data_IF_943552693159
#
_entry.id   IF_943552693159
#
_cell.length_a   1.000
_cell.length_b   1.000
_cell.length_c   1.000
_cell.angle_alpha   90.00
_cell.angle_beta   90.00
_cell.angle_gamma   90.00
#
_symmetry.space_group_name_H-M   'P 1'
#
loop_
_entity.id
_entity.type
_entity.pdbx_description
1 polymer ?
#
# COMPACT_ATOMS: atom_id res chain seq x y z
N UNK A 1 57.63 -31.75 17.77
CA UNK A 1 57.17 -29.81 17.13
C UNK A 1 55.99 -29.66 16.10
N UNK A 2 57.19 -29.62 15.14
CA UNK A 2 56.55 -29.26 13.73
C UNK A 2 54.76 -29.62 13.59
N UNK A 3 54.81 -31.08 13.58
CA UNK A 3 53.20 -31.58 13.83
C UNK A 3 52.16 -31.86 14.76
N UNK A 4 52.58 -31.56 15.41
CA UNK A 4 51.87 -30.85 17.14
C UNK A 4 50.80 -29.31 16.92
N UNK A 5 51.99 -28.72 15.66
CA UNK A 5 51.52 -27.40 15.51
C UNK A 5 50.52 -27.09 14.71
N UNK A 6 50.34 -27.62 13.78
CA UNK A 6 49.97 -27.72 12.66
C UNK A 6 47.94 -28.56 12.77
N UNK A 7 48.83 -29.53 13.87
CA UNK A 7 47.42 -30.19 13.94
C UNK A 7 46.74 -29.34 14.74
N UNK A 8 46.75 -28.43 15.84
CA UNK A 8 46.39 -27.46 16.71
C UNK A 8 45.99 -26.52 16.20
N UNK A 9 46.58 -25.92 14.80
CA UNK A 9 45.79 -25.25 13.84
C UNK A 9 45.03 -25.68 12.81
N UNK A 10 44.60 -26.54 12.42
CA UNK A 10 44.21 -27.09 11.72
C UNK A 10 41.96 -27.47 12.54
N UNK A 11 42.59 -27.83 13.86
CA UNK A 11 41.26 -28.12 14.70
C UNK A 11 41.25 -26.78 15.43
N UNK A 12 42.23 -26.12 15.33
CA UNK A 12 40.98 -23.97 15.27
C UNK A 12 40.26 -23.91 14.39
N UNK A 13 40.73 -24.24 13.16
CA UNK A 13 40.22 -23.47 12.09
C UNK A 13 39.41 -24.08 11.57
N UNK A 14 39.09 -25.56 11.76
CA UNK A 14 37.00 -26.40 12.35
C UNK A 14 36.82 -25.92 13.11
N UNK A 15 36.88 -25.76 14.28
CA UNK A 15 36.35 -24.69 15.53
C UNK A 15 35.76 -23.52 14.91
N UNK A 16 36.62 -23.07 14.69
CA UNK A 16 35.70 -21.24 13.83
C UNK A 16 35.03 -21.62 12.68
N UNK A 17 35.32 -22.36 12.07
CA UNK A 17 34.25 -22.52 11.06
C UNK A 17 32.79 -23.29 11.22
N UNK A 18 32.90 -24.02 12.36
CA UNK A 18 31.68 -24.83 12.99
C UNK A 18 30.99 -23.43 13.56
N UNK A 19 31.74 -22.76 14.13
CA UNK A 19 31.11 -21.37 15.28
C UNK A 19 30.30 -20.36 14.18
N UNK A 20 31.10 -20.44 12.78
CA UNK A 20 30.27 -19.32 11.91
C UNK A 20 28.99 -19.53 11.21
N UNK A 21 28.98 -21.40 11.57
CA UNK A 21 27.86 -21.93 10.61
C UNK A 21 26.76 -21.65 12.09
N UNK A 22 26.90 -21.96 12.57
CA UNK A 22 26.07 -21.82 13.95
C UNK A 22 25.76 -20.45 14.20
N UNK A 23 26.51 -19.75 14.36
CA UNK A 23 25.73 -18.43 14.17
C UNK A 23 24.98 -18.23 12.85
N UNK A 24 25.27 -18.14 11.54
CA UNK A 24 24.85 -17.98 10.61
C UNK A 24 23.34 -18.59 10.62
N UNK A 25 23.48 -20.31 10.63
CA UNK A 25 22.02 -21.01 11.03
C UNK A 25 20.69 -20.24 11.75
N UNK A 26 21.96 -20.03 13.21
CA UNK A 26 20.76 -19.17 13.95
C UNK A 26 20.15 -18.06 13.85
N UNK A 27 20.98 -16.69 13.00
CA UNK A 27 20.64 -15.77 12.38
C UNK A 27 19.37 -15.92 11.51
N UNK A 28 19.79 -17.12 10.59
CA UNK A 28 18.76 -17.42 9.32
C UNK A 28 17.19 -17.72 10.14
N UNK A 29 17.20 -18.44 11.07
CA UNK A 29 15.87 -19.18 12.29
C UNK A 29 15.54 -17.47 12.64
N UNK A 30 15.85 -16.70 13.03
CA UNK A 30 15.80 -15.26 14.01
C UNK A 30 15.11 -14.06 12.93
N UNK A 31 14.92 -14.93 11.97
CA UNK A 31 13.74 -14.00 11.17
C UNK A 31 12.84 -13.74 12.15
N UNK A 32 11.92 -12.12 11.96
CA UNK A 32 11.22 -11.90 12.59
C UNK A 32 9.73 -12.66 11.77
N UNK A 33 9.47 -13.99 12.81
CA UNK A 33 8.23 -14.38 12.15
C UNK A 33 7.58 -12.71 12.79
N UNK A 34 6.36 -12.14 11.29
CA UNK A 34 5.55 -11.12 11.58
C UNK A 34 4.75 -11.60 12.47
N UNK A 35 4.55 -11.10 14.04
CA UNK A 35 3.83 -10.83 15.23
C UNK A 35 2.13 -10.45 14.50
N UNK A 36 2.11 -10.19 13.18
CA UNK A 36 0.76 -9.46 12.99
C UNK A 36 -0.12 -10.15 13.69
N UNK A 37 -1.63 -10.34 14.19
CA UNK A 37 -1.99 -10.78 14.02
C UNK A 37 -3.04 -11.57 13.17
N UNK A 38 -3.21 -13.17 13.27
CA UNK A 38 -4.01 -13.42 11.66
C UNK A 38 -5.02 -12.27 11.34
N UNK A 39 -5.53 -12.11 10.28
CA UNK A 39 -6.85 -11.27 10.01
C UNK A 39 -8.53 -11.66 10.36
N UNK A 40 -8.44 -11.10 11.70
CA UNK A 40 -9.92 -11.92 12.40
C UNK A 40 -10.35 -11.99 11.17
N UNK A 41 -11.35 -12.83 10.90
CA UNK A 41 -12.68 -13.39 9.50
C UNK A 41 -13.39 -12.14 10.28
N UNK A 42 -14.14 -11.33 9.23
CA UNK A 42 -15.00 -10.44 9.67
C UNK A 42 -16.13 -11.65 10.33
N UNK A 43 -16.21 -11.14 11.85
CA UNK A 43 -17.11 -12.01 12.42
C UNK A 43 -19.22 -12.37 11.30
N UNK A 44 -19.15 -13.20 10.76
CA UNK A 44 -20.35 -12.89 10.43
C UNK A 44 -21.10 -13.38 10.53
N UNK A 45 -21.92 -12.40 11.34
CA UNK A 45 -23.05 -12.18 11.98
C UNK A 45 -24.72 -12.44 10.76
N UNK A 46 -24.37 -12.85 9.94
CA UNK A 46 -25.28 -13.35 8.91
C UNK A 46 -26.34 -14.51 8.49
N UNK A 47 -26.20 -15.33 10.03
CA UNK A 47 -27.32 -16.11 10.14
C UNK A 47 -28.64 -15.19 11.22
N UNK A 48 -28.21 -14.01 11.50
CA UNK A 48 -29.40 -13.01 11.51
C UNK A 48 -30.55 -12.78 10.64
N UNK A 49 -31.52 -13.40 10.68
CA UNK A 49 -32.51 -12.64 8.86
C UNK A 49 -33.06 -11.61 9.52
N UNK A 50 -32.56 -10.52 10.25
CA UNK A 50 -33.14 -9.32 10.84
C UNK A 50 -32.61 -7.88 10.81
N UNK A 51 -31.40 -8.37 9.96
CA UNK A 51 -30.45 -7.41 9.95
C UNK A 51 -30.00 -7.33 8.08
N UNK A 52 -30.83 -6.95 7.15
CA UNK A 52 -30.58 -6.99 5.79
C UNK A 52 -30.56 -5.56 5.47
N UNK A 53 -30.27 -4.42 6.32
CA UNK A 53 -30.13 -2.93 5.64
C UNK A 53 -28.81 -2.75 6.11
N UNK A 54 -27.57 -3.76 5.81
CA UNK A 54 -26.37 -3.39 5.94
C UNK A 54 -25.80 -1.87 4.68
N UNK A 55 -25.75 -0.74 5.24
CA UNK A 55 -25.46 0.29 4.07
C UNK A 55 -23.82 -0.17 3.64
N UNK A 56 -24.32 0.13 2.26
CA UNK A 56 -22.91 -0.42 1.74
C UNK A 56 -22.25 0.57 1.72
N UNK A 57 -21.91 1.50 2.30
CA UNK A 57 -21.14 2.77 1.84
C UNK A 57 -19.92 2.36 3.29
N UNK A 58 -20.80 1.45 4.34
CA UNK A 58 -19.84 0.95 5.44
C UNK A 58 -19.04 -0.28 5.54
N UNK A 59 -19.57 -1.11 4.46
CA UNK A 59 -18.99 -1.98 4.18
C UNK A 59 -17.07 -1.98 3.76
N UNK A 60 -16.62 -3.05 4.70
CA UNK A 60 -15.33 -2.71 4.29
C UNK A 60 -14.36 -4.39 3.82
N UNK A 61 -13.42 -4.64 3.51
CA UNK A 61 -12.68 -5.48 3.21
C UNK A 61 -11.16 -5.47 3.29
N UNK A 62 -10.69 -6.76 4.33
CA UNK A 62 -9.27 -6.91 4.71
C UNK A 62 -8.72 -7.19 3.23
N UNK A 63 -7.33 -6.20 3.04
CA UNK A 63 -6.30 -6.56 2.08
C UNK A 63 -5.31 -7.68 2.92
N UNK A 64 -4.54 -8.24 1.99
CA UNK A 64 -3.55 -9.53 2.50
C UNK A 64 -2.37 -8.82 3.75
N UNK A 65 -2.25 -7.55 3.52
CA UNK A 65 -1.64 -7.14 4.43
C UNK A 65 -2.59 -6.50 6.28
N UNK A 66 -3.55 -6.77 5.91
CA UNK A 66 -4.79 -6.66 7.09
C UNK A 66 -5.06 -5.04 6.82
N UNK A 67 -4.75 -4.08 6.14
CA UNK A 67 -5.16 -3.00 6.37
C UNK A 67 -6.77 -2.91 5.19
N UNK A 68 -7.79 -2.36 5.85
CA UNK A 68 -9.01 -2.40 6.05
C UNK A 68 -9.15 -1.24 5.05
N UNK A 69 -10.27 -1.78 3.42
CA UNK A 69 -10.55 -0.70 2.44
C UNK A 69 -11.89 -1.27 2.86
N UNK A 70 -12.54 0.26 2.44
CA UNK A 70 -13.89 0.76 2.29
C UNK A 70 -14.15 0.05 0.46
N UNK A 71 -15.08 -0.70 0.30
CA UNK A 71 -15.95 -2.01 -0.40
C UNK A 71 -16.00 -0.71 -2.00
N UNK A 72 -16.72 0.60 -1.24
CA UNK A 72 -17.91 1.15 -2.24
C UNK A 72 -16.93 3.15 -2.17
N UNK A 73 -16.68 3.32 -3.18
CA UNK A 73 -15.64 4.60 -3.41
C UNK A 73 -16.30 5.35 -4.31
N UNK A 74 -15.83 6.60 -4.25
CA UNK A 74 -15.93 7.58 -5.48
C UNK A 74 -14.74 8.00 -6.46
N UNK A 75 -14.28 7.68 -7.58
CA UNK A 75 -13.56 7.66 -8.78
C UNK A 75 -13.56 8.86 -9.30
N UNK A 76 -12.40 9.27 -9.40
CA UNK A 76 -12.16 11.07 -9.76
C UNK A 76 -11.98 10.99 -11.43
N UNK A 77 -11.90 10.47 -12.18
CA UNK A 77 -12.10 10.23 -13.28
C UNK A 77 -12.62 11.39 -14.35
N UNK A 78 -12.18 12.28 -14.89
CA UNK A 78 -13.12 13.04 -15.96
C UNK A 78 -13.64 14.29 -15.08
N UNK A 79 -12.75 14.65 -13.30
CA UNK A 79 -13.31 15.84 -13.00
C UNK A 79 -12.49 16.49 -12.92
N UNK A 80 -13.19 17.68 -14.13
CA UNK A 80 -12.06 18.58 -14.30
C UNK A 80 -13.10 19.91 -14.43
N UNK A 81 -14.11 20.17 -13.90
CA UNK A 81 -14.16 21.48 -13.39
C UNK A 81 -13.96 21.64 -12.07
N UNK A 82 -12.86 22.57 -11.83
CA UNK A 82 -12.73 22.89 -10.09
C UNK A 82 -13.67 22.74 -9.34
N UNK A 83 -14.79 23.66 -9.15
CA UNK A 83 -15.54 24.19 -8.47
C UNK A 83 -16.95 23.09 -7.89
N UNK A 84 -17.48 22.72 -9.01
CA UNK A 84 -18.48 22.08 -9.40
C UNK A 84 -17.90 20.60 -8.61
N UNK A 85 -16.68 20.14 -9.10
CA UNK A 85 -16.14 18.71 -9.10
C UNK A 85 -15.86 18.45 -7.42
N UNK A 86 -15.52 19.76 -7.26
CA UNK A 86 -14.89 19.63 -5.64
C UNK A 86 -15.82 19.51 -4.46
N UNK A 87 -17.23 20.21 -4.73
CA UNK A 87 -18.50 20.08 -4.09
C UNK A 87 -18.82 19.11 -4.44
N UNK A 88 -18.95 18.00 -5.45
CA UNK A 88 -19.40 16.44 -5.75
C UNK A 88 -18.17 16.01 -4.67
N UNK A 89 -17.08 16.10 -4.80
CA UNK A 89 -16.39 14.97 -3.95
C UNK A 89 -16.71 15.50 -2.14
N UNK A 90 -16.56 16.95 -1.70
CA UNK A 90 -16.89 17.12 -0.52
C UNK A 90 -18.79 16.24 -0.25
N UNK A 91 -19.29 16.91 -0.89
CA UNK A 91 -20.38 15.83 -0.64
C UNK A 91 -20.72 14.71 -0.64
N UNK A 92 -20.36 13.80 -1.21
CA UNK A 92 -19.83 12.59 -1.26
C UNK A 92 -19.09 12.43 0.36
N UNK A 93 -18.26 13.20 0.61
CA UNK A 93 -17.35 12.76 1.70
C UNK A 93 -18.40 12.97 2.98
N UNK A 94 -19.20 13.84 2.80
CA UNK A 94 -20.89 14.35 3.96
C UNK A 94 -21.66 13.37 3.89
N UNK A 95 -21.56 12.78 3.09
CA UNK A 95 -22.88 11.40 2.57
C UNK A 95 -21.98 10.17 2.97
N UNK A 96 -21.00 9.71 3.76
CA UNK A 96 -20.61 8.72 4.09
C UNK A 96 -19.83 7.90 3.11
N UNK A 97 -19.26 8.79 2.29
CA UNK A 97 -18.45 8.15 1.75
C UNK A 97 -16.76 7.93 2.15
N UNK A 98 -15.92 7.26 2.23
CA UNK A 98 -14.83 6.74 2.89
C UNK A 98 -13.89 6.53 2.22
N UNK A 99 -14.09 6.20 0.91
CA UNK A 99 -12.74 5.80 0.10
C UNK A 99 -12.77 6.96 -1.41
N UNK A 100 -11.65 7.44 -1.52
CA UNK A 100 -11.77 8.66 -3.05
C UNK A 100 -10.71 7.93 -3.67
N UNK A 101 -10.69 7.30 -5.01
CA UNK A 101 -9.64 7.06 -5.90
C UNK A 101 -9.21 8.10 -6.99
N UNK A 102 -8.12 8.37 -7.02
CA UNK A 102 -7.52 9.19 -8.10
C UNK A 102 -6.47 8.22 -8.86
N UNK A 103 -6.19 9.77 -9.65
CA UNK A 103 -4.38 8.68 -10.35
C UNK A 103 -3.95 10.10 -10.78
N UNK A 104 -2.76 10.53 -10.48
CA UNK A 104 -1.53 11.18 -10.86
C UNK A 104 -1.80 11.97 -12.38
N UNK A 105 -2.27 11.06 -13.27
CA UNK A 105 -2.76 11.46 -14.35
C UNK A 105 -3.89 12.27 -14.49
N UNK A 106 -4.73 12.20 -13.61
CA UNK A 106 -6.48 13.08 -13.60
C UNK A 106 -6.36 14.64 -13.41
N UNK A 107 -5.22 14.87 -13.13
CA UNK A 107 -4.60 16.48 -12.68
C UNK A 107 -5.46 17.05 -11.74
N UNK A 108 -6.44 16.06 -10.71
CA UNK A 108 -7.19 17.22 -9.95
C UNK A 108 -7.22 16.69 -8.93
N UNK A 109 -5.63 16.37 -8.51
CA UNK A 109 -5.48 16.40 -6.59
C UNK A 109 -5.33 17.27 -5.94
N UNK A 110 -5.29 18.28 -6.29
CA UNK A 110 -4.93 19.50 -5.53
C UNK A 110 -6.59 20.07 -5.24
N UNK A 111 -7.67 19.67 -6.23
CA UNK A 111 -9.21 19.98 -5.95
C UNK A 111 -9.44 18.84 -5.27
N UNK A 112 -9.38 17.62 -5.24
CA UNK A 112 -9.24 17.00 -4.28
C UNK A 112 -8.79 16.82 -2.74
N UNK A 113 -7.79 17.24 -2.64
CA UNK A 113 -7.05 17.76 -1.67
C UNK A 113 -7.97 18.78 -0.76
N UNK A 114 -8.16 19.92 -1.26
CA UNK A 114 -9.23 20.96 -0.75
C UNK A 114 -10.72 20.26 -0.55
N UNK A 115 -11.28 19.52 -1.54
CA UNK A 115 -12.42 18.60 -1.43
C UNK A 115 -12.44 18.05 0.50
N UNK A 116 -11.74 17.05 1.01
CA UNK A 116 -11.09 16.34 1.50
C UNK A 116 -10.83 17.63 2.73
N UNK A 117 -10.12 18.34 2.80
CA UNK A 117 -9.96 19.76 3.85
C UNK A 117 -11.33 20.46 4.27
N UNK A 118 -11.98 20.83 3.35
CA UNK A 118 -13.43 21.32 3.23
C UNK A 118 -14.43 20.77 3.45
N UNK A 119 -14.58 19.15 3.68
CA UNK A 119 -15.68 18.60 3.93
C UNK A 119 -16.12 18.00 5.84
N UNK A 120 -14.24 18.41 6.14
CA UNK A 120 -14.63 18.60 7.53
C UNK A 120 -14.05 17.05 8.25
N UNK A 121 -14.01 16.07 7.57
CA UNK A 121 -14.36 14.27 7.88
C UNK A 121 -12.83 14.55 8.30
N UNK A 122 -11.97 14.18 9.10
CA UNK A 122 -10.96 13.66 9.40
C UNK A 122 -9.99 12.76 8.59
N UNK A 123 -9.20 13.22 8.08
CA UNK A 123 -8.26 12.50 6.98
C UNK A 123 -7.54 11.22 6.92
N UNK A 124 -7.77 10.96 8.67
CA UNK A 124 -7.49 9.30 8.79
C UNK A 124 -8.84 8.27 8.61
N UNK A 125 -10.11 9.33 8.04
CA UNK A 125 -11.19 8.30 7.94
C UNK A 125 -11.67 8.04 6.53
N UNK A 126 -10.65 8.91 5.91
CA UNK A 126 -10.85 9.11 4.19
C UNK A 126 -9.70 8.51 4.03
N UNK A 127 -9.84 6.85 3.34
CA UNK A 127 -9.15 5.84 2.09
C UNK A 127 -8.69 6.82 0.99
N UNK A 128 -7.71 7.02 1.02
CA UNK A 128 -7.38 8.30 -0.18
C UNK A 128 -6.16 6.80 -1.51
N UNK A 129 -6.59 7.15 -2.36
CA UNK A 129 -6.39 5.79 -3.81
C UNK A 129 -5.50 7.31 -4.28
N UNK A 130 -4.21 6.82 -5.40
CA UNK A 130 -3.77 7.46 -6.12
C UNK A 130 -3.10 6.36 -7.35
N UNK A 131 -2.43 6.94 -8.47
CA UNK A 131 -2.01 6.04 -9.13
C UNK A 131 -0.85 7.29 -9.69
N UNK A 132 0.66 5.78 -9.64
CA UNK A 132 1.54 6.93 -10.28
C UNK A 132 1.46 6.43 -11.74
N UNK A 133 1.69 7.70 -12.86
CA UNK A 133 1.76 7.21 -13.80
C UNK A 133 2.95 6.32 -14.68
N UNK A 134 2.69 5.39 -15.22
CA UNK A 134 3.57 4.70 -16.01
C UNK A 134 5.23 5.76 -16.61
N UNK A 135 4.88 6.76 -17.04
CA UNK A 135 5.68 6.90 -17.15
C UNK A 135 6.64 7.86 -16.42
N UNK A 136 6.31 7.56 -14.58
CA UNK A 136 7.33 7.88 -13.72
C UNK A 136 7.53 7.13 -12.76
N UNK A 137 7.59 5.99 -13.43
CA UNK A 137 7.98 4.49 -12.63
C UNK A 137 9.51 4.25 -12.48
N UNK A 138 10.16 4.96 -12.62
CA UNK A 138 12.10 5.27 -12.44
C UNK A 138 12.01 5.64 -10.84
N UNK A 139 12.72 5.07 -10.04
CA UNK A 139 12.98 5.34 -8.98
C UNK A 139 13.02 6.61 -8.31
N UNK A 140 13.91 7.62 -8.54
CA UNK A 140 14.02 9.03 -8.22
C UNK A 140 12.74 9.40 -8.63
N UNK A 141 12.32 9.59 -9.71
CA UNK A 141 11.04 10.52 -10.44
C UNK A 141 9.96 9.77 -9.65
N UNK A 142 9.81 8.53 -9.02
CA UNK A 142 8.36 8.04 -8.63
C UNK A 142 8.81 8.41 -7.21
N UNK A 143 9.88 8.94 -6.36
CA UNK A 143 9.74 9.55 -5.73
C UNK A 143 9.59 10.93 -5.51
N UNK A 144 9.71 11.59 -6.07
CA UNK A 144 9.24 12.95 -6.61
C UNK A 144 8.25 13.35 -6.92
N UNK A 145 7.61 12.16 -7.39
CA UNK A 145 6.29 12.39 -8.04
C UNK A 145 5.43 12.00 -6.78
N UNK A 146 5.61 11.03 -5.83
CA UNK A 146 4.96 10.50 -4.75
C UNK A 146 4.91 12.30 -3.92
N UNK A 147 6.17 12.50 -3.95
CA UNK A 147 6.00 13.74 -3.17
C UNK A 147 5.45 15.05 -3.51
N UNK A 148 5.28 14.92 -5.00
CA UNK A 148 4.71 15.83 -5.36
C UNK A 148 3.13 15.84 -5.32
N UNK A 149 2.64 14.10 -5.55
CA UNK A 149 1.10 13.99 -5.08
C UNK A 149 0.82 14.42 -3.69
N UNK A 150 1.09 13.72 -2.93
CA UNK A 150 1.31 14.12 -1.33
C UNK A 150 0.99 15.77 -0.91
N UNK A 151 2.01 16.67 -1.67
CA UNK A 151 2.14 17.87 -1.47
C UNK A 151 0.59 18.77 -2.22
N UNK A 152 0.15 18.18 -3.49
CA UNK A 152 -1.20 18.57 -4.06
C UNK A 152 -2.54 17.67 -3.38
N UNK A 153 -2.33 16.51 -2.49
CA UNK A 153 -3.03 16.56 -2.06
C UNK A 153 -3.57 16.71 -0.47
N UNK A 154 -2.13 17.93 -0.32
CA UNK A 154 -2.31 18.73 1.17
C UNK A 154 -1.95 17.54 2.50
N UNK A 155 -1.65 16.25 2.16
CA UNK A 155 -1.23 15.04 3.25
C UNK A 155 -0.12 14.75 3.06
N UNK A 156 0.33 14.32 4.38
CA UNK A 156 1.47 13.27 4.55
C UNK A 156 1.78 11.72 4.10
N UNK A 157 0.52 11.50 4.10
CA UNK A 157 0.61 10.14 3.49
C UNK A 157 -0.79 9.48 2.24
N UNK A 158 -0.55 8.28 1.71
CA UNK A 158 -1.57 8.12 1.21
C UNK A 158 -2.03 6.40 1.80
N UNK A 159 -3.17 6.01 1.39
CA UNK A 159 -3.93 4.94 2.52
C UNK A 159 -3.37 3.53 1.42
N UNK A 160 -3.24 4.30 -0.20
CA UNK A 160 -2.99 3.16 -0.94
C UNK A 160 -2.59 3.78 -2.27
N UNK A 161 -1.05 3.81 -3.03
CA UNK A 161 -0.45 3.93 -4.24
C UNK A 161 -0.44 2.72 -5.03
N UNK A 162 -0.80 3.00 -6.08
CA UNK A 162 -0.87 1.89 -6.98
C UNK A 162 0.41 2.22 -8.46
N UNK A 163 0.43 1.45 -9.40
CA UNK A 163 1.02 1.93 -10.48
C UNK A 163 -0.01 1.76 -11.72
N UNK A 164 -0.41 2.73 -11.81
CA UNK A 164 -1.47 3.09 -12.96
C UNK A 164 -1.26 2.24 -14.53
N UNK A 165 -0.38 1.47 -14.85
CA UNK A 165 0.05 0.21 -15.60
C UNK A 165 1.05 -0.31 -15.76
N UNK A 166 1.25 -1.49 -15.52
CA UNK A 166 2.36 -2.56 -15.73
C UNK A 166 3.59 -2.19 -16.73
N UNK A 167 4.33 -1.99 -16.58
CA UNK A 167 5.81 -1.73 -17.42
C UNK A 167 6.60 -3.15 -17.13
N UNK A 168 6.99 -3.95 -17.50
CA UNK A 168 7.64 -4.85 -17.50
C UNK A 168 9.03 -4.44 -16.64
N UNK A 169 10.10 -3.87 -17.19
CA UNK A 169 11.24 -2.98 -16.87
C UNK A 169 11.11 -2.37 -15.80
N UNK A 170 9.94 -1.43 -15.89
CA UNK A 170 9.76 -0.40 -14.73
C UNK A 170 8.85 -0.28 -13.35
N UNK A 171 8.55 -1.33 -13.38
CA UNK A 171 7.32 -1.40 -12.32
C UNK A 171 8.15 -2.04 -10.90
N UNK A 172 9.58 -2.61 -10.58
CA UNK A 172 10.33 -2.77 -10.10
C UNK A 172 11.06 -2.00 -8.76
N UNK A 173 11.73 -0.85 -9.77
CA UNK A 173 11.76 0.62 -9.51
C UNK A 173 10.75 1.47 -8.07
N UNK A 174 9.71 1.64 -9.76
CA UNK A 174 8.61 2.32 -8.88
C UNK A 174 8.50 1.59 -7.42
N UNK A 175 7.68 0.17 -7.41
CA UNK A 175 7.80 -0.54 -5.90
C UNK A 175 8.76 -0.29 -5.08
N UNK A 176 10.01 -0.07 -5.65
CA UNK A 176 11.22 0.22 -4.54
C UNK A 176 11.11 1.82 -4.17
N UNK A 177 10.78 2.55 -4.65
CA UNK A 177 10.19 4.02 -4.66
C UNK A 177 9.27 4.13 -3.40
N UNK A 178 7.91 3.83 -3.59
CA UNK A 178 6.83 3.64 -2.69
C UNK A 178 7.46 3.13 -1.56
N UNK A 179 8.12 1.79 -1.51
CA UNK A 179 8.60 1.56 0.03
C UNK A 179 9.32 2.34 0.62
N UNK A 180 10.49 2.96 0.18
CA UNK A 180 11.15 3.93 0.79
C UNK A 180 10.67 5.46 1.11
N UNK A 181 9.18 5.67 0.88
CA UNK A 181 8.86 6.69 1.43
C UNK A 181 7.89 5.86 2.36
N UNK A 182 7.90 6.41 4.15
CA UNK A 182 7.38 5.94 4.85
C UNK A 182 5.92 6.53 5.08
N UNK A 183 5.53 6.73 4.27
CA UNK A 183 3.93 8.01 3.87
C UNK A 183 3.16 7.11 2.71
N UNK A 184 3.45 5.60 2.76
CA UNK A 184 2.14 4.62 2.39
C UNK A 184 1.96 3.74 3.49
N UNK A 185 0.47 4.09 3.83
CA UNK A 185 0.30 2.87 4.90
C UNK A 185 0.27 1.40 4.17
N UNK A 186 -0.20 1.49 3.51
CA UNK A 186 0.06 -0.41 2.87
C UNK A 186 1.06 -0.56 1.83
N UNK A 187 1.95 -1.91 2.09
CA UNK A 187 3.09 -2.49 1.46
C UNK A 187 2.13 -2.46 0.64
N UNK A 188 3.23 -2.51 -0.88
CA UNK A 188 2.98 -2.61 -2.22
C UNK A 188 2.63 -4.27 -2.29
N UNK A 189 1.20 -4.75 -2.53
CA UNK A 189 0.86 -6.13 -3.03
C UNK A 189 0.41 -5.64 -4.47
N UNK A 190 1.11 -6.31 -5.01
CA UNK A 190 0.62 -6.74 -6.58
C UNK A 190 -0.63 -7.52 -6.83
N UNK A 191 -1.68 -7.25 -5.92
CA UNK A 191 -2.89 -7.93 -6.17
C UNK A 191 -3.85 -7.40 -6.23
N UNK A 192 -4.25 -6.40 -7.06
CA UNK A 192 -5.57 -5.57 -7.30
C UNK A 192 -5.41 -5.35 -8.93
N UNK A 193 -4.60 -5.22 -9.33
CA UNK A 193 -3.59 -4.65 -11.33
C UNK A 193 -3.80 -6.56 -12.28
N UNK A 194 -2.63 -7.45 -11.83
CA UNK A 194 -2.61 -8.46 -12.40
C UNK A 194 -3.52 -9.56 -12.75
N UNK A 195 -3.98 -10.01 -11.60
CA UNK A 195 -5.32 -10.81 -11.78
C UNK A 195 -6.67 -10.46 -12.37
N UNK A 196 -6.97 -9.15 -11.74
CA UNK A 196 -8.58 -8.12 -12.35
C UNK A 196 -8.63 -8.31 -13.82
N UNK A 197 -7.16 -7.85 -14.81
CA UNK A 197 -7.44 -7.28 -16.32
C UNK A 197 -7.59 -8.44 -17.13
N UNK A 198 -5.99 -9.77 -16.22
CA UNK A 198 -6.38 -10.98 -17.05
C UNK A 198 -7.39 -11.82 -17.26
N UNK A 199 -8.78 -11.51 -16.28
CA UNK A 199 -9.44 -12.39 -16.32
C UNK A 199 -10.95 -11.61 -16.81
N UNK A 200 -10.32 -10.10 -17.16
CA UNK A 200 -11.89 -9.29 -17.86
C UNK A 200 -10.92 -9.27 -19.27
N UNK A 201 -9.71 -9.31 -20.19
CA UNK A 201 -9.69 -9.35 -21.62
C UNK A 201 -8.72 -10.92 -22.16
N UNK A 202 -9.02 -11.63 -21.28
CA UNK A 202 -8.49 -12.75 -21.67
C UNK A 202 -7.33 -13.90 -20.94
#
# INVERSE_FOLDING_TARGET
MKRTKKIILLVSLLAVGILVVIILVNYCQKKPTSSLPKPQEPTDNSNNPKNNNMNILQKTIALSNGIIIPLFGLGSWNLTNYQRDKQAVQYALQREYRLIDSAQMHNNEKMIGQAVKDSGVPRQEVFLVSKLNTHQCEYNTAKKTIDQMLANFQTDYLDLCLIHWPVPQKRLEAWKAGLSGRQIKSDWGQQLWTETFRRIIG
#
